data_IF_414227969514
#
_entry.id   IF_414227969514
#
_cell.length_a   1.000
_cell.length_b   1.000
_cell.length_c   1.000
_cell.angle_alpha   90.00
_cell.angle_beta   90.00
_cell.angle_gamma   90.00
#
_symmetry.space_group_name_H-M   'P 1'
#
loop_
_entity.id
_entity.type
_entity.pdbx_description
1 polymer ?
#
# COMPACT_ATOMS: atom_id res chain seq x y z
N UNK A 1 -10.49 12.20 -12.58
CA UNK A 1 -10.28 10.98 -12.04
C UNK A 1 -11.65 11.03 -11.39
N UNK A 2 -13.09 10.31 -11.48
CA UNK A 2 -14.11 10.62 -10.57
C UNK A 2 -14.37 9.17 -9.85
N UNK A 3 -14.29 9.33 -8.32
CA UNK A 3 -14.73 8.29 -7.70
C UNK A 3 -15.35 7.25 -7.68
N UNK A 4 -16.39 6.43 -8.27
CA UNK A 4 -17.32 5.62 -7.45
C UNK A 4 -17.43 5.22 -5.88
N UNK A 5 -17.90 5.98 -5.42
CA UNK A 5 -17.77 6.05 -3.93
C UNK A 5 -19.34 5.69 -2.85
N UNK A 6 -19.39 4.39 -3.39
CA UNK A 6 -20.85 3.78 -2.80
C UNK A 6 -21.08 2.70 -1.23
N UNK A 7 -19.56 2.68 -1.35
CA UNK A 7 -19.50 1.56 -0.30
C UNK A 7 -17.91 1.55 0.92
N UNK A 8 -17.22 3.14 0.99
CA UNK A 8 -16.02 2.65 1.95
C UNK A 8 -16.69 2.91 3.11
N UNK A 9 -16.09 1.83 4.23
CA UNK A 9 -16.40 2.02 5.66
C UNK A 9 -15.17 3.34 6.23
N UNK A 10 -16.25 4.15 6.70
CA UNK A 10 -16.41 5.76 7.09
C UNK A 10 -15.68 5.68 8.50
N UNK A 11 -15.40 4.76 9.26
CA UNK A 11 -14.42 4.72 10.61
C UNK A 11 -13.35 4.04 10.32
N UNK A 12 -12.91 3.20 9.35
CA UNK A 12 -11.37 3.51 8.69
C UNK A 12 -11.52 4.72 7.89
N UNK A 13 -11.69 5.22 7.14
CA UNK A 13 -11.88 6.44 6.38
C UNK A 13 -11.24 7.73 7.80
N UNK A 14 -12.19 7.78 8.81
CA UNK A 14 -11.68 8.57 9.60
C UNK A 14 -10.39 8.55 10.45
N UNK A 15 -10.13 7.15 10.79
CA UNK A 15 -9.26 6.73 11.47
C UNK A 15 -8.00 7.07 10.50
N UNK A 16 -8.01 6.63 9.36
CA UNK A 16 -6.86 7.06 8.20
C UNK A 16 -6.75 8.50 8.16
N UNK A 17 -8.12 8.99 8.04
CA UNK A 17 -7.79 11.08 7.86
C UNK A 17 -6.95 11.15 9.07
N UNK A 18 -7.15 10.69 10.39
CA UNK A 18 -6.61 11.22 11.66
C UNK A 18 -5.22 10.99 11.74
N UNK A 19 -4.99 9.56 11.12
CA UNK A 19 -3.14 9.61 11.14
C UNK A 19 -2.48 10.00 10.19
N UNK A 20 -3.31 10.26 8.98
CA UNK A 20 -1.96 11.14 7.76
C UNK A 20 -2.28 12.64 7.86
N UNK A 21 -3.44 13.18 9.03
CA UNK A 21 -3.44 14.40 8.41
C UNK A 21 -4.23 15.38 7.38
N UNK A 22 -4.50 14.11 6.63
CA UNK A 22 -5.40 14.34 5.01
C UNK A 22 -6.98 15.21 5.73
N UNK A 23 -6.87 16.34 4.74
CA UNK A 23 -8.26 17.36 5.23
C UNK A 23 -9.23 17.13 4.15
N UNK A 24 -9.09 16.06 3.26
CA UNK A 24 -10.25 15.45 2.62
C UNK A 24 -10.37 14.09 2.35
N UNK A 25 -11.36 13.12 2.55
CA UNK A 25 -11.59 12.18 2.28
C UNK A 25 -10.98 11.49 1.11
N UNK A 26 -10.93 11.90 -0.58
CA UNK A 26 -10.46 12.05 -1.15
C UNK A 26 -8.87 11.94 -1.29
N UNK A 27 -8.12 12.65 -0.37
CA UNK A 27 -6.76 12.98 -0.01
C UNK A 27 -6.43 11.49 1.25
N UNK A 28 -7.29 11.35 1.92
CA UNK A 28 -6.90 10.24 3.10
C UNK A 28 -7.11 8.86 1.86
N UNK A 29 -7.97 8.61 0.93
CA UNK A 29 -8.07 7.62 0.25
C UNK A 29 -6.67 7.73 -0.80
N UNK A 30 -6.52 8.44 -1.53
CA UNK A 30 -5.25 8.53 -2.23
C UNK A 30 -3.79 8.33 -1.51
N UNK A 31 -3.99 8.64 -0.26
CA UNK A 31 -2.49 8.45 0.36
C UNK A 31 -2.74 6.77 0.67
N UNK A 32 -3.76 6.73 1.27
CA UNK A 32 -3.71 4.92 1.84
C UNK A 32 -3.63 4.20 1.14
N UNK A 33 -3.94 4.13 -0.18
CA UNK A 33 -3.46 3.33 -1.63
C UNK A 33 -2.40 3.54 -2.11
N UNK A 34 -1.75 5.07 -1.69
CA UNK A 34 0.03 5.12 -2.47
C UNK A 34 0.74 4.29 -1.17
N UNK A 35 0.53 3.92 -0.04
CA UNK A 35 1.19 3.65 0.56
C UNK A 35 1.00 2.25 0.86
N UNK A 36 -0.25 1.20 0.79
CA UNK A 36 -0.54 0.15 0.44
C UNK A 36 0.46 -0.46 -0.87
N UNK A 37 0.11 0.22 -2.06
CA UNK A 37 1.16 0.07 -3.34
C UNK A 37 2.48 0.10 -3.20
N UNK A 38 2.72 0.93 -2.53
CA UNK A 38 4.40 1.19 -1.99
C UNK A 38 4.94 -0.37 -1.23
N UNK A 39 4.14 -0.35 -0.13
CA UNK A 39 4.41 -1.01 1.02
C UNK A 39 4.70 -3.14 0.39
N UNK A 40 3.57 -3.16 -1.00
CA UNK A 40 4.12 -4.28 -1.58
C UNK A 40 4.63 -4.38 -2.24
N UNK A 41 5.04 -3.13 -3.14
CA UNK A 41 6.39 -3.26 -4.13
C UNK A 41 7.71 -3.60 -3.41
N UNK A 42 7.72 -3.29 -2.14
CA UNK A 42 8.71 -3.07 -1.59
C UNK A 42 9.12 -4.74 -1.11
N UNK A 43 8.27 -5.56 -0.35
CA UNK A 43 7.81 -6.75 0.17
C UNK A 43 7.90 -7.53 -1.32
N UNK A 44 7.12 -7.76 -2.66
CA UNK A 44 7.81 -8.38 -3.76
C UNK A 44 9.10 -8.37 -4.16
N UNK A 45 9.60 -7.08 -4.26
CA UNK A 45 11.40 -7.08 -4.27
C UNK A 45 11.84 -7.84 -3.43
N UNK A 46 11.55 -8.09 -2.13
CA UNK A 46 12.31 -8.52 -1.03
C UNK A 46 12.52 -9.99 -1.40
N UNK A 47 10.93 -10.48 -1.73
CA UNK A 47 11.17 -11.62 -1.84
C UNK A 47 12.06 -12.32 -3.07
N UNK A 48 11.94 -11.72 -4.00
CA UNK A 48 12.61 -11.96 -5.21
C UNK A 48 13.89 -11.79 -5.06
N UNK A 49 14.90 -10.68 -4.20
CA UNK A 49 15.68 -11.23 -4.15
C UNK A 49 16.39 -12.46 -3.17
N UNK A 50 15.64 -12.87 -1.99
CA UNK A 50 15.48 -13.40 -1.68
C UNK A 50 15.82 -15.12 -2.57
N UNK A 51 14.58 -15.06 -3.08
CA UNK A 51 14.70 -16.49 -4.68
C UNK A 51 15.89 -16.29 -5.51
N UNK A 52 16.42 -15.27 -5.59
CA UNK A 52 17.42 -15.22 -6.42
C UNK A 52 18.99 -15.64 -5.76
N UNK A 53 19.09 -15.23 -4.12
CA UNK A 53 19.97 -15.26 -3.13
C UNK A 53 20.20 -16.89 -2.94
N UNK A 54 18.77 -17.63 -3.29
CA UNK A 54 18.94 -19.14 -2.87
C UNK A 54 19.33 -19.71 -3.63
N UNK A 55 19.11 -19.26 -5.12
CA UNK A 55 19.28 -19.93 -6.68
C UNK A 55 21.19 -19.79 -7.07
N UNK A 56 21.53 -18.73 -6.77
CA UNK A 56 22.93 -18.43 -6.34
C UNK A 56 23.93 -19.28 -5.84
N UNK A 57 23.24 -19.80 -4.18
CA UNK A 57 23.73 -20.46 -3.26
C UNK A 57 23.59 -22.33 -3.71
N UNK A 58 22.77 -22.62 -4.25
CA UNK A 58 22.26 -23.77 -4.86
C UNK A 58 23.15 -24.20 -6.22
N UNK A 59 23.26 -22.80 -6.87
CA UNK A 59 24.49 -23.14 -8.39
C UNK A 59 25.85 -22.77 -8.04
N UNK A 60 26.47 -23.23 -7.01
CA UNK A 60 27.74 -23.25 -6.55
C UNK A 60 28.01 -24.49 -5.76
#
# INVERSE_FOLDING_TARGET
MTPTWDDIDTDALRETMRFSGALSEVEAVNLALRVYAARHRSRAEAERERERRSAQRHAC
#
